data_IF_635492669852
#
_entry.id   IF_635492669852
#
_cell.length_a   1.000
_cell.length_b   1.000
_cell.length_c   1.000
_cell.angle_alpha   90.00
_cell.angle_beta   90.00
_cell.angle_gamma   90.00
#
_symmetry.space_group_name_H-M   'P 1'
#
loop_
_entity.id
_entity.type
_entity.pdbx_description
1 polymer ?
#
# COMPACT_ATOMS: atom_id res chain seq x y z
N UNK A 1 -7.71 -11.40 2.44
CA UNK A 1 -6.61 -10.01 1.94
C UNK A 1 -6.14 -9.46 2.90
N UNK A 2 -4.49 -9.27 2.01
CA UNK A 2 -3.81 -8.94 3.27
C UNK A 2 -4.12 -7.30 3.80
N UNK A 3 -3.41 -6.94 5.51
CA UNK A 3 -3.83 -5.92 5.70
C UNK A 3 -3.50 -4.98 5.05
N UNK A 4 -2.47 -4.65 4.50
CA UNK A 4 -1.82 -3.49 3.76
C UNK A 4 -2.41 -3.23 2.40
N UNK A 5 -3.35 -4.08 1.80
CA UNK A 5 -3.84 -4.01 1.13
C UNK A 5 -5.13 -3.12 1.06
N UNK A 6 -5.97 -3.16 2.30
CA UNK A 6 -6.92 -2.54 2.40
C UNK A 6 -6.70 -1.38 3.23
N UNK A 7 -5.63 -1.04 3.69
CA UNK A 7 -4.96 -0.03 5.27
C UNK A 7 -5.25 1.06 3.95
N UNK A 8 -6.18 2.10 4.69
CA UNK A 8 -6.36 3.69 3.97
C UNK A 8 -4.76 4.45 3.94
N UNK A 9 -4.77 4.86 2.92
CA UNK A 9 -2.94 5.80 2.27
C UNK A 9 -3.56 6.85 3.91
N UNK A 10 -2.25 6.96 4.38
CA UNK A 10 -1.41 7.89 5.97
C UNK A 10 -2.38 9.58 4.85
N UNK A 11 -2.63 10.67 5.59
CA UNK A 11 -2.91 11.94 4.93
C UNK A 11 -2.20 13.25 5.93
N UNK A 12 -1.33 13.92 4.98
CA UNK A 12 -0.77 14.83 5.69
C UNK A 12 -1.94 15.65 5.87
N UNK A 13 -2.18 16.47 7.50
CA UNK A 13 -3.05 17.19 8.19
C UNK A 13 -2.72 18.26 8.33
N UNK A 14 -3.07 19.63 7.87
CA UNK A 14 -2.61 20.91 8.08
C UNK A 14 -3.51 21.48 9.72
N UNK A 15 -2.92 22.14 10.11
CA UNK A 15 -3.01 22.92 11.65
C UNK A 15 -4.08 23.77 10.89
N UNK A 16 -4.48 24.04 12.21
CA UNK A 16 -5.80 25.71 11.69
C UNK A 16 -5.18 26.55 11.59
N UNK A 17 -4.23 26.74 12.33
CA UNK A 17 -2.90 28.24 11.50
C UNK A 17 -1.66 27.85 10.85
N UNK A 18 -2.11 26.97 9.94
CA UNK A 18 -1.18 26.67 9.17
C UNK A 18 -0.66 27.75 8.16
N UNK A 19 0.34 28.15 7.81
CA UNK A 19 1.42 29.02 6.54
C UNK A 19 1.01 28.52 5.23
N UNK A 20 1.34 29.63 4.35
CA UNK A 20 1.64 29.33 2.98
C UNK A 20 2.86 28.18 3.27
N UNK A 21 4.10 28.15 3.83
CA UNK A 21 5.41 27.42 4.26
C UNK A 21 4.55 25.87 4.26
N UNK A 22 3.97 25.79 5.33
CA UNK A 22 3.56 24.45 5.82
C UNK A 22 2.38 23.60 4.80
N UNK A 23 1.52 24.52 3.84
CA UNK A 23 0.83 23.51 3.42
C UNK A 23 1.67 23.31 1.75
N UNK A 24 2.93 24.11 1.51
CA UNK A 24 4.03 23.19 0.42
C UNK A 24 4.70 22.17 1.45
N UNK A 25 5.50 21.92 2.49
CA UNK A 25 5.99 21.04 3.17
C UNK A 25 4.53 19.67 3.24
N UNK A 26 3.13 20.25 3.59
CA UNK A 26 2.36 19.13 3.29
C UNK A 26 1.94 18.25 2.20
N UNK A 27 2.15 18.61 0.95
CA UNK A 27 1.49 18.84 -0.17
C UNK A 27 2.87 17.98 -0.77
N UNK A 28 4.45 18.00 -0.13
CA UNK A 28 5.43 17.50 -0.97
C UNK A 28 5.46 16.15 0.29
N UNK A 29 4.89 16.33 1.37
CA UNK A 29 4.76 14.91 2.11
C UNK A 29 3.94 13.62 1.81
N UNK A 30 2.61 14.68 1.13
CA UNK A 30 1.42 14.01 0.63
C UNK A 30 1.73 12.51 -0.81
N UNK A 31 2.76 13.43 -1.31
CA UNK A 31 2.96 13.17 -2.72
C UNK A 31 3.81 11.65 -1.86
N UNK A 32 4.59 12.12 -0.93
CA UNK A 32 5.60 10.68 -0.75
C UNK A 32 4.74 9.89 0.14
N UNK A 33 3.49 9.90 0.81
CA UNK A 33 2.46 9.36 1.47
C UNK A 33 1.94 8.14 0.40
N UNK A 34 1.37 8.65 -0.36
CA UNK A 34 0.64 8.02 -1.49
C UNK A 34 1.01 7.02 -2.34
N UNK A 35 2.70 7.58 -2.84
CA UNK A 35 3.61 6.53 -3.65
C UNK A 35 4.05 5.02 -2.63
N UNK A 36 4.31 5.63 -1.32
CA UNK A 36 4.87 4.38 -0.07
C UNK A 36 3.26 3.49 -0.04
N UNK A 37 2.13 3.97 0.03
CA UNK A 37 0.67 3.30 0.54
C UNK A 37 0.64 2.49 -0.70
N UNK A 38 0.46 3.09 -1.86
CA UNK A 38 0.60 2.54 -2.98
C UNK A 38 1.38 1.07 -3.60
N UNK A 39 2.65 1.41 -3.49
CA UNK A 39 3.79 0.57 -3.26
C UNK A 39 3.25 -0.82 -2.40
N UNK A 40 3.00 -0.30 -0.93
CA UNK A 40 2.73 -1.81 0.14
C UNK A 40 1.62 -2.62 -0.01
N UNK A 41 0.45 -1.53 -0.91
CA UNK A 41 -0.51 -2.43 -1.66
C UNK A 41 -0.14 -3.42 -2.51
N UNK A 42 0.44 -2.63 -3.80
CA UNK A 42 0.76 -3.40 -4.74
C UNK A 42 1.58 -4.79 -3.96
N UNK A 43 2.33 -4.32 -3.63
CA UNK A 43 3.59 -5.77 -2.71
C UNK A 43 2.85 -6.63 -2.00
N UNK A 44 1.89 -6.56 -1.57
CA UNK A 44 0.49 -6.70 -0.90
C UNK A 44 -0.07 -7.93 -1.95
N UNK A 45 -0.76 -7.50 -2.52
CA UNK A 45 -1.43 -8.22 -3.77
C UNK A 45 -0.94 -9.07 -4.64
N UNK A 46 0.89 -8.11 -4.98
CA UNK A 46 1.41 -9.34 -5.44
C UNK A 46 2.14 -10.38 -4.78
N UNK A 47 2.06 -10.74 -3.82
CA UNK A 47 2.77 -11.40 -2.58
C UNK A 47 1.22 -12.72 -2.95
N UNK A 48 0.15 -12.29 -2.52
CA UNK A 48 -0.87 -12.79 -2.34
C UNK A 48 -1.20 -13.60 -3.39
N UNK A 49 -1.01 -13.46 -4.93
CA UNK A 49 -1.22 -13.71 -6.22
C UNK A 49 -0.25 -15.50 -6.15
N UNK A 50 1.11 -14.58 -5.71
CA UNK A 50 2.23 -15.59 -5.83
C UNK A 50 2.08 -16.70 -5.23
N UNK A 51 1.42 -16.50 -3.75
CA UNK A 51 1.46 -17.59 -2.74
C UNK A 51 0.45 -18.28 -3.62
N UNK A 52 -1.20 -17.99 -3.60
CA UNK A 52 -2.01 -18.65 -4.44
C UNK A 52 -1.40 -19.72 -5.30
N UNK A 53 -0.29 -18.91 -6.66
CA UNK A 53 -0.37 -19.74 -7.77
C UNK A 53 0.84 -21.24 -7.34
N UNK A 54 1.48 -21.23 -6.19
CA UNK A 54 2.23 -22.04 -5.57
C UNK A 54 1.36 -23.39 -4.94
N UNK A 55 0.22 -22.53 -4.62
CA UNK A 55 -0.45 -23.72 -3.24
C UNK A 55 -1.12 -24.34 -4.08
N UNK A 56 -1.73 -23.67 -5.86
CA UNK A 56 -2.23 -24.40 -6.60
C UNK A 56 -1.47 -25.49 -7.55
N UNK A 57 -0.31 -24.64 -7.50
CA UNK A 57 0.63 -26.00 -8.23
C UNK A 57 1.37 -26.92 -7.39
N UNK A 58 0.98 -27.05 -5.94
CA UNK A 58 1.34 -27.93 -5.26
C UNK A 58 0.76 -28.99 -4.99
N UNK A 59 -1.11 -28.30 -5.30
CA UNK A 59 -2.27 -29.01 -5.10
C UNK A 59 -2.18 -30.00 -6.62
N UNK A 60 -2.10 -29.53 -7.31
CA UNK A 60 -2.08 -30.19 -9.14
C UNK A 60 -0.83 -31.36 -8.81
N UNK A 61 0.56 -31.10 -8.30
CA UNK A 61 1.44 -31.77 -8.34
C UNK A 61 0.82 -33.22 -7.02
N UNK A 62 0.16 -32.99 -6.20
CA UNK A 62 -0.42 -33.45 -5.47
C UNK A 62 -1.37 -35.23 -5.83
N UNK A 63 -1.86 -34.67 -6.61
CA UNK A 63 -3.48 -35.02 -7.40
C UNK A 63 -3.19 -35.56 -8.56
N UNK A 64 -1.75 -35.53 -9.06
CA UNK A 64 -1.16 -36.45 -9.83
C UNK A 64 -0.33 -37.63 -9.44
#
# INVERSE_FOLDING_TARGET
MPEEALRSCALAVLRSQATYADLEAAYAERGGQIVRCDAARRLALDTLEAERALVERWLRARRS
#
